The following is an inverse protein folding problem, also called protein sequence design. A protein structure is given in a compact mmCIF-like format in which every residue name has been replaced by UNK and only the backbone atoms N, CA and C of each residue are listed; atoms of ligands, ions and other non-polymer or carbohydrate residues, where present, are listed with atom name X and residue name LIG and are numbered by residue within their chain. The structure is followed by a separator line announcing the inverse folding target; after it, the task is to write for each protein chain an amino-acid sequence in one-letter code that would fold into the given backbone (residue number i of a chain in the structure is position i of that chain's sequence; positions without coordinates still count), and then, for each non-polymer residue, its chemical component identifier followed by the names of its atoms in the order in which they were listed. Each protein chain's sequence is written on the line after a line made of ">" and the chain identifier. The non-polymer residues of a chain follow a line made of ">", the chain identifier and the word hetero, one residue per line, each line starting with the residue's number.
data_IF_625725246190
#
_entry.id   IF_625725246190
#
_cell.length_a   1.000
_cell.length_b   1.000
_cell.length_c   1.000
_cell.angle_alpha   90.00
_cell.angle_beta   90.00
_cell.angle_gamma   90.00
#
_symmetry.space_group_name_H-M   'P 1'
#
loop_
_entity.id
_entity.type
_entity.pdbx_description
1 polymer ?
#
# COMPACT_ATOMS: atom_id res chain seq x y z
N UNK A 1 -18.57 -34.27 -5.45
CA UNK A 1 -17.18 -33.71 -5.74
C UNK A 1 -16.10 -34.74 -5.81
N UNK A 2 -15.03 -34.87 -6.95
CA UNK A 2 -13.78 -35.64 -6.26
C UNK A 2 -12.65 -35.12 -5.54
N UNK A 3 -12.24 -36.57 -5.24
CA UNK A 3 -11.19 -35.65 -4.49
C UNK A 3 -9.53 -35.21 -4.90
N UNK A 4 -9.88 -34.64 -6.15
CA UNK A 4 -9.26 -34.03 -7.02
C UNK A 4 -9.35 -32.98 -7.03
N UNK A 5 -10.31 -32.33 -6.79
CA UNK A 5 -10.95 -31.03 -6.65
C UNK A 5 -10.60 -30.42 -5.52
N UNK A 6 -11.22 -31.15 -4.28
CA UNK A 6 -10.63 -30.61 -2.98
C UNK A 6 -9.56 -30.34 -2.83
N UNK A 7 -8.00 -30.98 -3.61
CA UNK A 7 -6.85 -31.04 -3.04
C UNK A 7 -6.10 -29.81 -4.10
N UNK A 8 -6.69 -29.99 -4.92
CA UNK A 8 -6.47 -28.21 -6.20
C UNK A 8 -7.10 -27.19 -4.97
N UNK A 9 -8.14 -26.82 -4.34
CA UNK A 9 -8.70 -25.90 -3.96
C UNK A 9 -7.61 -25.70 -2.61
N UNK A 10 -7.47 -26.64 -1.88
CA UNK A 10 -6.69 -26.54 -0.53
C UNK A 10 -5.47 -26.10 -1.31
N UNK A 11 -5.03 -26.22 -1.99
CA UNK A 11 -3.28 -26.42 -2.51
C UNK A 11 -3.29 -24.57 -3.16
N UNK A 12 -4.18 -24.13 -4.29
CA UNK A 12 -5.28 -22.97 -4.23
C UNK A 12 -4.95 -22.01 -2.82
N UNK A 13 -5.50 -22.47 -2.05
CA UNK A 13 -5.57 -21.63 -0.58
C UNK A 13 -4.25 -21.50 -0.17
N UNK A 14 -3.52 -22.49 0.28
CA UNK A 14 -2.37 -22.20 1.03
C UNK A 14 -1.21 -21.38 -0.19
N UNK A 15 -1.26 -21.72 -1.00
CA UNK A 15 -0.44 -20.90 -2.45
C UNK A 15 -1.15 -19.21 -2.01
N UNK A 16 -2.55 -18.96 -2.18
CA UNK A 16 -2.71 -17.75 -1.83
C UNK A 16 -1.92 -16.80 -0.89
N UNK A 17 -2.39 -17.61 0.41
CA UNK A 17 -1.95 -17.54 1.92
C UNK A 17 -0.23 -16.97 2.05
N UNK A 18 -0.20 -18.11 1.38
CA UNK A 18 1.67 -17.90 1.40
C UNK A 18 2.24 -16.86 0.59
N UNK A 19 1.65 -16.85 -0.52
CA UNK A 19 2.11 -15.49 -1.33
C UNK A 19 1.83 -14.21 -1.21
N UNK A 20 0.59 -14.25 -0.16
CA UNK A 20 -0.56 -12.94 0.63
C UNK A 20 0.71 -12.35 1.41
N UNK A 21 1.09 -13.13 2.22
CA UNK A 21 1.85 -13.33 3.34
C UNK A 21 3.16 -12.59 3.07
N UNK A 22 4.02 -13.14 1.92
CA UNK A 22 5.22 -13.04 1.54
C UNK A 22 4.74 -11.27 1.16
N UNK A 23 4.03 -10.85 0.25
CA UNK A 23 3.54 -9.99 0.12
C UNK A 23 3.92 -8.76 0.92
N UNK A 24 2.84 -9.17 2.21
CA UNK A 24 2.37 -8.02 3.54
C UNK A 24 3.51 -7.94 3.62
N UNK A 25 4.91 -9.01 3.97
CA UNK A 25 5.69 -8.37 5.05
C UNK A 25 6.61 -7.48 3.63
N UNK A 26 6.47 -7.77 2.38
CA UNK A 26 7.40 -6.75 1.77
C UNK A 26 7.01 -5.59 1.46
N UNK A 27 5.36 -5.09 1.85
CA UNK A 27 4.72 -3.88 1.53
C UNK A 27 4.71 -3.36 2.95
N UNK A 28 4.69 -3.99 3.78
CA UNK A 28 4.67 -3.06 5.54
C UNK A 28 6.04 -2.89 5.43
N UNK A 29 7.53 -3.71 5.39
CA UNK A 29 8.59 -3.12 5.31
C UNK A 29 8.80 -1.78 4.18
N UNK A 30 8.93 -1.78 3.39
CA UNK A 30 8.77 -0.77 2.26
C UNK A 30 7.82 0.43 2.90
N UNK A 31 6.55 -0.03 3.25
CA UNK A 31 5.82 2.00 3.92
C UNK A 31 6.58 1.81 4.64
N UNK A 32 6.77 0.96 5.85
CA UNK A 32 7.54 1.56 7.24
C UNK A 32 9.15 1.97 6.61
N UNK A 33 10.13 1.62 6.06
CA UNK A 33 10.88 1.80 5.40
C UNK A 33 11.01 3.80 4.84
N UNK A 34 9.50 4.02 4.00
CA UNK A 34 9.35 5.52 3.34
C UNK A 34 9.02 6.47 4.78
N UNK A 35 8.02 5.56 5.50
CA UNK A 35 7.95 6.65 6.84
C UNK A 35 8.66 7.00 7.29
N UNK A 36 9.97 5.94 7.86
CA UNK A 36 10.30 6.50 8.53
C UNK A 36 11.64 7.19 7.94
N UNK A 37 11.77 7.42 6.30
CA UNK A 37 12.80 8.08 6.03
C UNK A 37 12.24 9.65 5.58
N UNK A 38 10.96 9.56 5.61
CA UNK A 38 10.19 11.01 6.05
C UNK A 38 10.48 11.76 7.39
N UNK A 39 10.04 11.17 8.61
CA UNK A 39 10.05 11.18 9.91
C UNK A 39 11.63 11.63 10.11
N UNK A 40 13.04 11.09 9.71
CA UNK A 40 14.11 11.29 9.67
C UNK A 40 14.67 12.73 8.91
N UNK A 41 13.86 12.69 7.98
CA UNK A 41 14.57 13.95 7.16
C UNK A 41 14.21 14.97 7.83
N UNK A 42 12.36 15.10 8.05
CA UNK A 42 12.09 16.16 8.60
C UNK A 42 13.02 16.87 10.16
N UNK A 43 13.51 15.66 10.93
CA UNK A 43 14.14 16.25 11.97
C UNK A 43 15.16 16.63 11.73
N UNK A 44 16.46 15.98 10.16
CA UNK A 44 17.37 16.55 10.07
C UNK A 44 17.49 18.00 9.64
N UNK A 45 16.30 18.56 8.97
CA UNK A 45 15.87 20.15 8.20
C UNK A 45 15.58 20.81 9.36
N UNK A 46 14.71 20.45 10.74
CA UNK A 46 14.47 20.86 11.85
C UNK A 46 15.87 21.43 12.10
N UNK A 47 16.93 19.97 12.64
CA UNK A 47 18.15 20.29 13.13
C UNK A 47 19.35 21.11 12.48
N UNK A 48 18.95 21.52 11.29
CA UNK A 48 19.76 22.60 10.52
C UNK A 48 18.80 23.56 10.43
N UNK A 49 17.49 23.78 10.66
CA UNK A 49 17.48 25.07 10.86
C UNK A 49 17.25 25.78 12.47
N UNK A 50 17.57 25.09 13.25
CA UNK A 50 17.99 25.29 14.93
C UNK A 50 19.12 26.17 14.47
N UNK A 51 20.25 25.21 13.63
CA UNK A 51 21.80 25.68 13.90
C UNK A 51 21.98 26.70 13.12
N UNK A 52 21.17 27.65 12.46
CA UNK A 52 21.25 28.74 11.56
C UNK A 52 20.31 29.98 12.09
N UNK A 53 19.43 29.64 13.21
CA UNK A 53 18.54 30.53 13.61
C UNK A 53 17.40 30.66 13.26
N UNK A 54 16.84 30.05 11.94
CA UNK A 54 15.45 29.88 11.04
C UNK A 54 14.13 30.24 11.74
N UNK A 55 14.12 29.66 12.83
CA UNK A 55 12.77 29.70 14.07
C UNK A 55 12.54 31.47 14.80
N UNK A 56 11.43 31.64 15.20
CA UNK A 56 11.08 32.13 16.02
C UNK A 56 10.69 31.97 17.15
N UNK A 57 10.83 30.96 17.58
CA UNK A 57 10.69 29.61 18.55
C UNK A 57 11.56 28.58 18.84
N UNK A 58 12.55 28.62 19.08
CA UNK A 58 13.72 27.43 19.58
C UNK A 58 13.02 26.43 20.58
N UNK A 59 12.35 26.60 21.25
CA UNK A 59 11.92 25.54 22.26
C UNK A 59 11.02 24.67 21.75
N UNK A 60 10.01 25.25 20.96
CA UNK A 60 9.27 24.57 19.95
C UNK A 60 9.45 23.69 19.05
N UNK A 61 10.20 24.20 18.50
CA UNK A 61 11.34 23.37 17.16
C UNK A 61 12.40 22.55 17.49
N UNK A 62 12.51 22.42 19.20
CA UNK A 62 13.14 21.30 19.66
C UNK A 62 12.75 20.32 20.63
N UNK A 63 11.38 20.72 20.78
CA UNK A 63 10.20 19.68 21.00
C UNK A 63 10.02 18.81 20.04
N UNK A 64 9.41 19.58 18.41
CA UNK A 64 9.43 19.00 17.81
C UNK A 64 10.66 18.07 17.03
N UNK A 65 11.39 18.39 16.99
CA UNK A 65 12.64 17.59 17.05
C UNK A 65 12.63 16.28 17.25
N UNK A 66 12.19 16.53 18.41
CA UNK A 66 12.22 15.20 19.20
C UNK A 66 11.38 14.20 19.53
N UNK A 67 10.20 14.90 19.02
CA UNK A 67 9.37 13.70 18.31
C UNK A 67 9.11 13.68 17.23
N UNK A 68 9.80 13.80 16.05
CA UNK A 68 10.16 13.91 14.74
C UNK A 68 11.58 12.63 14.97
N UNK A 69 11.92 12.46 16.01
CA UNK A 69 12.85 11.52 16.34
C UNK A 69 12.28 9.63 16.46
N UNK A 70 11.42 9.89 17.77
CA UNK A 70 10.88 9.08 18.31
C UNK A 70 9.91 8.64 17.47
N UNK A 71 8.90 9.87 16.63
CA UNK A 71 8.54 8.91 16.18
C UNK A 71 8.71 8.35 14.67
N UNK A 72 10.39 8.61 14.37
CA UNK A 72 10.82 7.62 13.23
C UNK A 72 11.06 6.47 13.95
N UNK A 73 11.69 6.34 14.91
CA UNK A 73 11.84 5.10 15.95
C UNK A 73 10.59 3.98 15.60
N UNK A 74 9.96 4.57 15.99
CA UNK A 74 8.07 3.73 16.06
C UNK A 74 7.34 3.68 14.93
N UNK A 75 7.95 4.56 14.20
CA UNK A 75 7.22 4.41 12.66
C UNK A 75 6.71 2.79 11.59
N UNK A 76 5.36 2.53 12.19
CA UNK A 76 5.21 1.22 10.77
C UNK A 76 3.82 1.73 10.07
N UNK A 77 4.11 1.50 9.08
CA UNK A 77 3.16 1.99 8.20
C UNK A 77 2.98 0.71 7.04
N UNK A 78 1.89 0.51 6.26
CA UNK A 78 1.33 0.13 5.39
C UNK A 78 0.25 -1.30 5.67
N UNK A 79 -0.71 -1.84 4.82
CA UNK A 79 -1.42 -2.32 4.56
C UNK A 79 -1.67 -3.34 5.86
N UNK A 80 -3.22 -3.74 5.83
CA UNK A 80 -2.94 -4.64 7.54
C UNK A 80 -2.77 -6.27 6.19
N UNK A 81 -2.33 -7.51 6.98
CA UNK A 81 -2.32 -8.43 6.23
C UNK A 81 -3.68 -9.06 5.79
N UNK A 82 -4.37 -8.72 6.54
CA UNK A 82 -6.63 -9.33 5.96
C UNK A 82 -6.50 -8.22 4.70
N UNK A 83 -5.61 -7.10 4.50
CA UNK A 83 -6.31 -6.07 3.32
C UNK A 83 -5.58 -6.72 2.03
N UNK A 84 -4.40 -7.59 2.54
CA UNK A 84 -3.20 -7.61 1.09
C UNK A 84 -4.09 -9.59 0.89
N UNK A 85 -4.58 -9.79 2.08
CA UNK A 85 -4.85 -11.78 1.76
C UNK A 85 -6.28 -11.28 1.09
N UNK A 86 -7.44 -10.14 1.12
CA UNK A 86 -8.69 -10.00 0.36
C UNK A 86 -8.05 -9.42 -0.90
N UNK A 87 -6.82 -8.83 -1.16
CA UNK A 87 -6.61 -8.14 -2.45
C UNK A 87 -5.96 -9.40 -3.34
N UNK A 88 -5.34 -10.31 -2.45
CA UNK A 88 -4.92 -11.38 -2.97
C UNK A 88 -6.15 -12.79 -3.62
N UNK A 89 -6.56 -13.13 -2.48
CA UNK A 89 -8.37 -13.96 -2.58
C UNK A 89 -9.06 -13.07 -3.58
N UNK A 90 -9.52 -12.25 -4.06
CA UNK A 90 -10.15 -11.20 -4.43
C UNK A 90 -9.74 -11.46 -6.14
N UNK A 91 -8.44 -10.80 -6.85
CA UNK A 91 -8.34 -11.04 -7.45
C UNK A 91 -7.93 -12.25 -8.06
N UNK A 92 -7.45 -13.20 -7.79
CA UNK A 92 -7.36 -14.70 -7.85
C UNK A 92 -8.73 -15.46 -7.93
N UNK A 93 -9.77 -15.26 -7.38
CA UNK A 93 -11.36 -15.23 -7.04
C UNK A 93 -11.98 -14.83 -8.54
N UNK A 94 -11.86 -13.58 -8.91
CA UNK A 94 -12.50 -12.48 -10.17
C UNK A 94 -11.60 -12.97 -11.30
N UNK A 95 -10.75 -13.69 -11.49
CA UNK A 95 -10.43 -14.04 -12.70
C UNK A 95 -10.95 -15.60 -13.15
N UNK A 96 -11.40 -16.16 -12.08
CA UNK A 96 -11.52 -17.82 -11.34
C UNK A 96 -13.16 -17.13 -12.03
N UNK A 97 -13.63 -16.69 -11.71
CA UNK A 97 -15.05 -16.80 -11.26
C UNK A 97 -16.08 -15.95 -12.92
N UNK A 98 -15.12 -15.12 -13.37
CA UNK A 98 -15.47 -14.14 -14.41
C UNK A 98 -16.33 -14.94 -15.95
N UNK A 99 -15.20 -16.27 -16.11
CA UNK A 99 -15.21 -16.51 -17.13
C UNK A 99 -16.12 -18.24 -16.89
N UNK A 100 -16.51 -17.99 -15.34
CA UNK A 100 -17.75 -19.43 -15.72
C UNK A 100 -18.94 -18.46 -15.42
N UNK A 101 -18.81 -17.56 -16.37
CA UNK A 101 -20.44 -16.82 -16.56
C UNK A 101 -21.08 -16.85 -17.57
N UNK A 102 -20.26 -17.15 -18.54
CA UNK A 102 -20.60 -17.55 -19.87
C UNK A 102 -21.24 -16.12 -20.79
N UNK A 103 -20.53 -15.05 -19.95
CA UNK A 103 -20.72 -13.62 -20.85
C UNK A 103 -20.35 -13.14 -22.31
N UNK A 104 -19.79 -13.90 -22.93
CA UNK A 104 -19.40 -13.64 -23.98
C UNK A 104 -17.96 -12.98 -23.69
N UNK A 105 -17.11 -12.75 -24.43
CA UNK A 105 -15.26 -12.19 -24.49
C UNK A 105 -15.63 -10.61 -23.72
N UNK A 106 -16.71 -9.66 -25.01
CA UNK A 106 -16.81 -8.41 -24.39
C UNK A 106 -17.66 -8.03 -23.14
N UNK A 107 -18.45 -8.94 -22.52
CA UNK A 107 -19.25 -8.28 -21.46
C UNK A 107 -17.97 -8.64 -20.28
N UNK A 108 -17.33 -10.01 -20.72
CA UNK A 108 -16.73 -10.40 -19.47
C UNK A 108 -15.03 -9.47 -19.60
N UNK A 109 -14.53 -9.11 -20.33
CA UNK A 109 -13.97 -7.76 -20.06
C UNK A 109 -14.36 -6.64 -19.09
N UNK A 110 -15.05 -6.10 -19.71
CA UNK A 110 -16.47 -5.12 -19.10
C UNK A 110 -16.24 -5.39 -17.70
N UNK A 111 -17.01 -6.66 -17.51
CA UNK A 111 -17.47 -6.67 -15.50
C UNK A 111 -15.80 -7.26 -14.88
N UNK A 112 -14.61 -7.18 -16.04
CA UNK A 112 -13.65 -7.49 -15.26
C UNK A 112 -12.85 -6.19 -14.64
N UNK A 113 -12.93 -5.23 -15.60
CA UNK A 113 -12.51 -4.02 -15.22
C UNK A 113 -13.44 -3.55 -14.68
N UNK A 114 -14.82 -3.32 -14.36
CA UNK A 114 -15.80 -2.62 -14.00
C UNK A 114 -15.37 -3.45 -11.84
N UNK A 115 -15.34 -4.56 -11.75
CA UNK A 115 -15.08 -4.84 -10.43
C UNK A 115 -13.55 -4.74 -9.72
N UNK A 116 -12.44 -5.03 -10.82
CA UNK A 116 -11.57 -4.34 -10.45
C UNK A 116 -11.08 -2.68 -9.80
N UNK A 117 -11.81 -1.62 -10.42
CA UNK A 117 -11.71 -0.83 -10.23
C UNK A 117 -12.42 -0.42 -8.94
N UNK A 118 -13.31 -1.01 -8.91
CA UNK A 118 -14.32 -1.16 -7.25
C UNK A 118 -13.51 -1.93 -6.44
N UNK A 119 -13.31 -2.76 -6.66
CA UNK A 119 -12.54 -3.90 -5.73
C UNK A 119 -10.88 -2.77 -4.94
N UNK A 120 -10.17 -2.40 -6.13
CA UNK A 120 -9.13 -1.65 -5.82
C UNK A 120 -9.64 -0.58 -5.01
N UNK A 121 -10.85 0.33 -5.45
CA UNK A 121 -11.10 1.15 -4.20
C UNK A 121 -11.57 1.31 -2.84
N UNK A 122 -12.35 0.05 -2.90
CA UNK A 122 -12.45 -0.71 -1.52
C UNK A 122 -11.78 -1.29 -0.69
N UNK A 123 -9.82 -1.55 -1.67
CA UNK A 123 -8.75 -2.21 -0.78
C UNK A 123 -8.44 -1.10 -0.03
N UNK A 124 -8.21 0.40 -1.04
CA UNK A 124 -7.81 1.57 -0.75
C UNK A 124 -8.33 2.49 0.75
N UNK A 125 -9.80 2.05 0.36
CA UNK A 125 -10.66 2.68 1.16
C UNK A 125 -10.41 2.44 2.79
N UNK A 126 -10.18 0.61 2.76
CA UNK A 126 -10.26 -0.39 4.53
C UNK A 126 -8.86 -0.28 4.72
N UNK A 127 -7.99 0.27 3.55
CA UNK A 127 -6.13 0.60 3.83
C UNK A 127 -5.67 1.75 4.52
N UNK A 128 -6.43 2.29 4.08
CA UNK A 128 -5.99 3.89 4.27
C UNK A 128 -7.06 4.91 4.79
N UNK A 129 -8.34 4.59 5.32
CA UNK A 129 -9.53 5.30 5.75
C UNK A 129 -10.35 6.25 4.27
N UNK A 130 -11.16 7.27 4.61
CA UNK A 130 -11.66 8.17 3.43
C UNK A 130 -10.80 8.26 2.76
N UNK A 131 -10.70 7.82 1.87
CA UNK A 131 -9.62 8.28 0.48
C UNK A 131 -10.71 7.50 -0.62
N UNK A 132 -11.65 8.60 -1.34
CA UNK A 132 -12.52 8.24 -2.30
C UNK A 132 -11.20 8.38 -3.56
N UNK A 133 -11.07 6.90 -4.34
CA UNK A 133 -10.18 6.44 -5.15
C UNK A 133 -10.42 7.22 -6.63
N UNK A 134 -12.09 7.41 -6.63
CA UNK A 134 -12.84 8.28 -7.71
C UNK A 134 -12.46 9.95 -7.79
N UNK A 135 -12.28 10.32 -6.67
CA UNK A 135 -11.84 11.80 -6.58
C UNK A 135 -10.26 11.98 -7.11
N UNK A 136 -9.99 11.86 -8.73
CA UNK A 136 -9.33 12.18 -9.30
C UNK A 136 -8.66 13.46 -9.14
N UNK A 137 -9.34 14.50 -8.83
CA UNK A 137 -8.65 15.51 -8.52
C UNK A 137 -7.66 15.33 -7.09
N UNK A 138 -7.80 14.54 -6.21
CA UNK A 138 -6.71 14.54 -5.38
C UNK A 138 -5.65 13.14 -5.66
N UNK A 139 -5.25 11.90 -6.58
CA UNK A 139 -4.66 11.40 -7.04
C UNK A 139 -3.94 12.87 -8.07
N UNK A 140 -4.45 13.27 -8.60
CA UNK A 140 -3.94 14.58 -9.71
C UNK A 140 -3.42 15.31 -9.00
N UNK A 141 -3.80 15.80 -7.91
CA UNK A 141 -3.07 16.48 -6.98
C UNK A 141 -1.28 16.13 -6.06
N UNK A 142 -1.61 14.79 -5.76
CA UNK A 142 -0.67 13.87 -5.46
C UNK A 142 0.43 14.00 -6.28
N UNK A 143 -0.27 13.93 -8.01
CA UNK A 143 0.98 13.77 -8.90
C UNK A 143 1.69 15.03 -9.60
N UNK A 144 0.76 16.17 -9.44
CA UNK A 144 1.32 17.40 -10.26
C UNK A 144 1.86 17.57 -9.09
N UNK A 145 1.88 17.78 -7.76
CA UNK A 145 2.19 18.36 -6.28
C UNK A 145 2.87 17.18 -5.50
N UNK A 146 3.64 16.15 -6.09
CA UNK A 146 4.28 15.34 -5.34
C UNK A 146 5.36 15.96 -4.19
N UNK A 147 5.70 17.27 -4.54
CA UNK A 147 6.67 17.75 -3.79
C UNK A 147 6.14 18.22 -2.28
N UNK A 148 4.61 19.22 -2.64
CA UNK A 148 4.27 19.76 -1.26
C UNK A 148 4.16 18.81 0.11
N UNK A 149 4.26 17.77 -0.28
CA UNK A 149 4.18 16.87 1.14
C UNK A 149 5.75 15.95 1.20
N UNK A 150 6.72 15.87 0.40
CA UNK A 150 8.06 15.50 0.65
C UNK A 150 8.43 16.38 1.42
N UNK A 151 9.27 15.47 2.55
CA UNK A 151 9.81 16.93 3.76
C UNK A 151 10.45 17.94 2.91
N UNK A 152 11.40 17.56 1.77
CA UNK A 152 11.71 18.81 1.34
C UNK A 152 11.22 20.28 0.81
N UNK A 153 9.86 19.83 1.15
CA UNK A 153 9.09 21.33 0.05
C UNK A 153 7.92 22.01 1.75
N UNK A 154 7.92 21.11 3.22
CA UNK A 154 7.44 21.66 4.37
C UNK A 154 7.76 23.00 4.56
N UNK A 155 7.51 24.01 4.50
CA UNK A 155 7.14 25.00 5.72
C UNK A 155 7.59 24.89 6.97
N UNK A 156 8.72 24.74 7.58
CA UNK A 156 9.49 24.27 8.52
C UNK A 156 8.86 25.09 9.81
N UNK A 157 9.33 26.54 9.40
CA UNK A 157 8.55 27.71 10.83
C UNK A 157 7.25 27.20 10.86
N UNK A 158 5.98 27.21 9.72
CA UNK A 158 4.62 26.56 9.90
C UNK A 158 4.48 25.40 10.61
N UNK A 159 4.94 24.30 9.91
CA UNK A 159 5.33 22.75 10.52
C UNK A 159 5.72 22.87 12.42
N UNK A 160 6.31 23.59 12.64
CA UNK A 160 6.78 23.60 14.03
C UNK A 160 5.78 24.71 14.53
N UNK A 161 5.12 25.07 14.19
CA UNK A 161 4.02 25.95 14.61
C UNK A 161 2.79 25.08 14.91
N UNK A 162 2.06 24.13 14.39
CA UNK A 162 1.28 23.46 14.47
C UNK A 162 1.99 21.92 14.07
N UNK A 163 2.39 20.68 14.48
CA UNK A 163 2.86 19.86 14.09
C UNK A 163 1.76 18.56 13.56
N UNK A 164 1.51 18.42 12.85
CA UNK A 164 0.71 17.37 12.14
C UNK A 164 1.65 16.18 12.11
N UNK A 165 1.59 15.35 12.81
CA UNK A 165 2.64 13.74 12.97
C UNK A 165 1.20 12.57 12.61
N UNK A 166 -0.03 12.97 13.25
CA UNK A 166 -0.71 11.67 13.01
C UNK A 166 -1.28 11.04 11.36
N UNK A 167 -1.16 9.98 11.36
CA UNK A 167 -1.35 9.26 10.12
C UNK A 167 -0.64 8.98 9.24
N UNK A 168 -0.70 8.10 8.38
CA UNK A 168 0.38 7.59 7.19
C UNK A 168 0.66 8.57 5.81
N UNK A 169 1.82 9.32 5.67
CA UNK A 169 1.92 10.23 5.02
C UNK A 169 2.22 9.54 3.88
N UNK A 170 2.18 10.71 2.39
CA UNK A 170 2.18 10.34 1.08
C UNK A 170 3.05 9.07 0.59
N UNK A 171 4.01 9.36 1.10
CA UNK A 171 4.91 8.00 0.57
C UNK A 171 4.95 6.77 0.98
N UNK A 172 3.78 6.61 2.54
CA UNK A 172 3.71 5.25 2.68
C UNK A 172 2.51 4.74 2.02
N UNK A 173 1.60 5.78 2.06
CA UNK A 173 0.04 5.85 0.98
C UNK A 173 0.49 5.97 -0.12
N UNK A 174 1.38 5.76 -0.83
CA UNK A 174 2.14 5.79 -2.11
C UNK A 174 2.23 4.00 -2.41
N UNK A 175 3.24 3.96 -1.61
CA UNK A 175 3.93 2.41 -1.48
C UNK A 175 2.62 1.68 -1.26
N UNK A 176 1.87 1.66 -0.56
CA UNK A 176 0.68 0.46 -0.19
C UNK A 176 -0.16 0.79 -1.28
N UNK A 177 -0.57 1.92 -2.07
CA UNK A 177 -1.26 1.82 -3.57
C UNK A 177 -1.11 0.93 -4.31
N UNK A 178 0.50 1.61 -4.49
CA UNK A 178 0.94 0.56 -5.81
C UNK A 178 1.15 -0.69 -5.30
N UNK A 179 1.31 -1.17 -4.10
CA UNK A 179 1.42 -2.67 -3.91
C UNK A 179 0.52 -3.53 -3.40
N UNK A 180 -0.67 -2.82 -3.15
CA UNK A 180 -2.03 -3.70 -3.41
C UNK A 180 -2.17 -3.72 -4.91
N UNK A 181 -2.07 -2.81 -5.63
CA UNK A 181 -2.77 -2.99 -6.98
C UNK A 181 -1.99 -3.98 -7.67
N UNK A 182 -0.76 -4.06 -7.85
CA UNK A 182 0.82 -5.03 -8.00
C UNK A 182 0.24 -6.49 -7.55
N UNK A 183 -0.40 -6.20 -6.16
CA UNK A 183 -0.63 -7.44 -5.57
C UNK A 183 -1.64 -8.12 -5.67
N UNK A 184 -3.35 -7.01 -6.51
CA UNK A 184 -4.24 -7.92 -6.71
C UNK A 184 -3.69 -8.10 -8.28
N UNK A 185 -3.48 -7.28 -9.20
CA UNK A 185 -3.08 -7.64 -10.52
C UNK A 185 -1.76 -9.14 -10.93
N UNK A 186 -1.10 -9.13 -9.80
CA UNK A 186 -0.70 -10.66 -9.79
C UNK A 186 -1.03 -12.18 -9.01
N UNK A 187 -1.85 -11.75 -8.44
CA UNK A 187 -3.00 -12.90 -8.37
C UNK A 187 -4.18 -12.89 -9.67
N UNK A 188 -4.37 -12.13 -9.98
CA UNK A 188 -5.40 -12.04 -11.36
C UNK A 188 -4.40 -13.18 -12.64
N UNK A 189 -2.51 -12.42 -12.66
CA UNK A 189 -2.78 -13.65 -13.71
C UNK A 189 -1.92 -14.22 -13.09
N UNK A 190 -1.91 -14.65 -12.03
CA UNK A 190 -1.26 -16.37 -11.16
C UNK A 190 -2.92 -17.05 -11.32
N UNK A 191 -4.57 -16.86 -11.35
CA UNK A 191 -5.66 -17.33 -11.68
C UNK A 191 -5.85 -17.88 -13.30
N UNK A 192 -4.74 -17.64 -13.88
CA UNK A 192 -5.03 -17.83 -15.48
C UNK A 192 -4.21 -19.06 -15.83
N UNK A 193 -3.37 -19.78 -14.82
CA UNK A 193 -2.67 -20.69 -15.21
C UNK A 193 -3.29 -21.77 -14.32
N UNK A 194 -3.47 -23.42 -14.62
CA UNK A 194 -3.52 -24.27 -13.21
C UNK A 194 -2.32 -24.21 -12.56
N UNK A 195 -2.85 -23.99 -11.07
CA UNK A 195 -1.52 -23.87 -9.80
C UNK A 195 -1.32 -25.54 -9.86
N UNK A 196 0.23 -25.82 -10.32
CA UNK A 196 0.69 -27.55 -10.36
C UNK A 196 1.92 -26.96 -9.52
N UNK A 197 2.21 -28.41 -8.91
CA UNK A 197 2.98 -28.48 -7.71
C UNK A 197 4.40 -28.07 -8.04
N UNK A 198 4.93 -27.83 -9.37
CA UNK A 198 5.82 -26.81 -10.22
C UNK A 198 6.21 -25.70 -9.62
N UNK A 199 5.03 -24.59 -9.43
CA UNK A 199 4.99 -23.48 -9.31
C UNK A 199 5.23 -22.95 -7.59
N UNK A 200 4.43 -24.17 -6.73
CA UNK A 200 4.56 -24.26 -5.80
C UNK A 200 6.19 -24.12 -5.13
N UNK A 201 6.79 -25.38 -5.88
CA UNK A 201 8.34 -24.99 -5.99
C UNK A 201 9.27 -24.27 -6.23
N UNK A 202 8.64 -23.46 -6.99
CA UNK A 202 9.41 -21.82 -7.35
C UNK A 202 9.43 -20.98 -7.05
N UNK A 203 8.33 -20.85 -5.84
CA UNK A 203 7.74 -19.65 -5.19
C UNK A 203 9.15 -19.86 -4.03
N UNK A 204 9.49 -20.94 -3.92
CA UNK A 204 10.86 -21.02 -2.47
C UNK A 204 12.43 -21.08 -3.12
N UNK A 205 12.26 -21.05 -4.42
CA UNK A 205 13.93 -21.42 -5.00
C UNK A 205 14.27 -20.12 -6.07
N UNK A 206 13.38 -19.27 -5.69
CA UNK A 206 14.10 -17.79 -6.78
C UNK A 206 14.30 -16.74 -5.43
#
# INVERSE_FOLDING_TARGET
>A
MSLLHYRRTILEAIYIAAEAIAWFIVLAVLATMVERSFYSSLAERIQLGLGVGDFGDTGAAEVVLEQLRVAADHAEAGPSVLVVLAAAAGGFALMRLVPRLDLGPGISSAVLVAATIVAINVLLHVSMGDLRVWDASRIITMLNDPTSQIAGSIDLPAFVADPDLEGPHVGALSVTFVGLTVVWFRFMLAARASVGMERITLSFTT
#
